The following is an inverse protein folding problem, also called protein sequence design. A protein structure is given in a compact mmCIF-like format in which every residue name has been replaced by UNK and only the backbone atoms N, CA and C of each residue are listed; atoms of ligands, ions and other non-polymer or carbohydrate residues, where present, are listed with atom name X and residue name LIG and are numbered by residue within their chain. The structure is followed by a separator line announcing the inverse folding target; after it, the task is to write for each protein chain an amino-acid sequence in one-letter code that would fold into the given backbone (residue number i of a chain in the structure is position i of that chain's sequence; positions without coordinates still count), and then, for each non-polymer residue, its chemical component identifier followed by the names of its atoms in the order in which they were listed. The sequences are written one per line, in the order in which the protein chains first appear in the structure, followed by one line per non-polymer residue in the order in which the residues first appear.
data_IF_327024286387
#
_entry.id   IF_327024286387
#
_cell.length_a   1.000
_cell.length_b   1.000
_cell.length_c   1.000
_cell.angle_alpha   90.00
_cell.angle_beta   90.00
_cell.angle_gamma   90.00
#
_symmetry.space_group_name_H-M   'P 1'
#
loop_
_entity.id
_entity.type
_entity.pdbx_description
1 polymer ?
#
# COMPACT_ATOMS: atom_id res chain seq x y z
N UNK A 1 -1.72 -2.70 12.44
CA UNK A 1 -1.40 -2.36 11.16
C UNK A 1 -1.63 -3.84 10.96
N UNK A 2 -2.42 -3.70 9.17
CA UNK A 2 -2.21 -4.81 8.94
C UNK A 2 -2.07 -4.34 7.40
N UNK A 3 -2.46 -5.76 6.28
CA UNK A 3 -2.47 -5.79 4.57
C UNK A 3 -3.11 -4.19 4.34
N UNK A 4 -4.61 -3.77 4.85
CA UNK A 4 -5.00 -2.96 4.28
C UNK A 4 -4.63 -1.04 4.29
N UNK A 5 -3.68 -1.39 5.80
CA UNK A 5 -3.35 -0.40 6.14
C UNK A 5 -2.02 0.15 4.85
N UNK A 6 -1.51 -1.17 3.85
CA UNK A 6 -0.35 -0.91 3.07
C UNK A 6 -1.10 -0.40 2.24
N UNK A 7 -2.82 -0.84 1.57
CA UNK A 7 -2.95 -0.28 0.19
C UNK A 7 -3.42 0.81 0.79
N UNK A 8 -4.15 1.16 1.64
CA UNK A 8 -4.95 2.38 2.34
C UNK A 8 -3.53 3.81 1.56
N UNK A 9 -1.89 3.33 1.46
CA UNK A 9 -0.82 4.26 1.66
C UNK A 9 -0.93 4.38 -0.06
N UNK A 10 -1.41 3.48 -0.97
CA UNK A 10 -1.56 3.77 -2.56
C UNK A 10 -2.94 4.35 -2.88
N UNK A 11 -3.74 4.48 -1.83
CA UNK A 11 -5.11 4.81 -2.61
C UNK A 11 -5.10 6.19 -1.91
N UNK A 12 -4.55 6.93 -0.58
CA UNK A 12 -4.23 8.07 -0.36
C UNK A 12 -3.46 8.65 -1.67
N UNK A 13 -2.28 8.18 -2.12
CA UNK A 13 -1.51 8.75 -2.66
C UNK A 13 -2.30 9.03 -4.67
N UNK A 14 -3.31 7.87 -4.29
CA UNK A 14 -4.38 8.47 -5.85
C UNK A 14 -5.04 9.82 -5.58
N UNK A 15 -5.61 9.60 -4.56
CA UNK A 15 -6.56 10.72 -4.09
C UNK A 15 -5.89 11.67 -4.30
N UNK A 16 -3.91 12.14 -3.36
CA UNK A 16 -3.74 13.00 -3.37
C UNK A 16 -3.08 13.86 -4.63
N UNK A 17 -2.88 13.24 -5.85
CA UNK A 17 -2.46 13.29 -7.01
C UNK A 17 -3.54 13.46 -8.00
N UNK A 18 -4.78 12.90 -7.76
CA UNK A 18 -5.93 12.93 -8.40
C UNK A 18 -5.51 12.26 -9.77
N UNK A 19 -5.45 11.17 -9.61
CA UNK A 19 -4.74 9.82 -10.67
C UNK A 19 -4.83 8.54 -10.75
N UNK A 20 -5.43 7.96 -11.50
CA UNK A 20 -6.09 6.14 -11.36
C UNK A 20 -4.97 5.43 -10.88
N UNK A 21 -5.26 4.20 -10.27
CA UNK A 21 -4.09 3.29 -10.01
C UNK A 21 -3.05 2.93 -10.31
N UNK A 22 -3.17 2.95 -12.19
CA UNK A 22 -2.09 2.62 -13.11
C UNK A 22 -1.18 3.50 -13.58
N UNK A 23 -1.50 4.79 -12.71
CA UNK A 23 -0.42 5.60 -12.52
C UNK A 23 0.16 6.04 -11.12
N UNK A 24 -0.30 5.57 -10.07
CA UNK A 24 0.70 4.89 -8.67
C UNK A 24 1.48 4.25 -8.88
N UNK A 25 2.77 4.70 -8.68
CA UNK A 25 3.74 3.54 -8.05
C UNK A 25 4.27 4.21 -6.75
N UNK A 26 4.47 3.45 -6.11
CA UNK A 26 5.42 3.86 -4.80
C UNK A 26 6.56 2.65 -4.80
N UNK A 27 7.61 3.32 -3.76
CA UNK A 27 8.19 2.27 -3.56
C UNK A 27 8.24 2.10 -1.88
N UNK A 28 8.54 0.71 -1.34
CA UNK A 28 8.51 0.42 0.28
C UNK A 28 9.85 0.56 0.72
N UNK A 29 10.33 1.73 1.16
CA UNK A 29 11.37 2.04 1.96
C UNK A 29 11.57 2.55 3.30
N UNK A 30 12.52 3.11 3.42
CA UNK A 30 12.01 3.86 5.13
C UNK A 30 11.29 5.02 5.51
N UNK A 31 11.18 5.38 4.32
CA UNK A 31 10.28 6.88 3.97
C UNK A 31 9.09 6.11 4.74
N UNK A 32 8.18 5.12 3.83
CA UNK A 32 7.03 4.85 4.25
C UNK A 32 6.83 4.26 5.54
N UNK A 33 7.86 3.37 5.83
CA UNK A 33 8.27 3.11 7.19
C UNK A 33 8.17 3.98 8.63
N UNK A 34 8.62 5.07 8.50
CA UNK A 34 8.57 6.59 9.02
C UNK A 34 7.13 6.92 9.12
N UNK A 35 6.38 7.05 7.94
CA UNK A 35 5.11 7.51 7.60
C UNK A 35 4.51 6.65 8.25
N UNK A 36 4.50 5.26 8.01
CA UNK A 36 3.45 4.37 9.09
C UNK A 36 4.17 4.50 10.79
N UNK A 37 5.24 4.43 11.01
CA UNK A 37 5.37 4.67 12.33
C UNK A 37 4.45 6.26 13.15
N UNK A 38 4.39 7.25 12.38
CA UNK A 38 3.93 8.55 12.76
C UNK A 38 2.53 8.08 12.63
N UNK A 39 2.20 7.29 11.67
CA UNK A 39 0.70 7.36 11.58
C UNK A 39 -0.02 6.33 12.54
N UNK A 40 0.86 5.41 13.40
CA UNK A 40 0.33 4.21 14.38
C UNK A 40 1.07 5.21 15.63
N UNK A 41 1.92 5.78 15.80
CA UNK A 41 2.40 6.35 17.16
C UNK A 41 3.12 5.04 17.38
N UNK A 42 3.73 4.03 16.95
CA UNK A 42 4.42 3.21 16.78
C UNK A 42 5.97 2.79 16.38
N UNK A 43 6.83 2.21 17.07
CA UNK A 43 7.62 1.61 15.86
C UNK A 43 7.23 0.76 14.61
N UNK A 44 7.29 0.83 13.24
CA UNK A 44 7.58 0.19 12.69
C UNK A 44 9.01 0.02 11.70
N UNK A 45 9.19 -1.06 11.51
CA UNK A 45 10.28 -1.39 10.94
C UNK A 45 9.96 -1.98 9.62
N UNK A 46 11.03 -1.45 8.46
CA UNK A 46 11.13 -1.61 7.31
C UNK A 46 10.97 -3.07 6.85
N UNK A 47 11.09 -4.31 7.35
CA UNK A 47 11.19 -5.63 7.65
C UNK A 47 9.15 -5.83 7.88
N UNK A 48 8.63 -5.19 8.67
CA UNK A 48 7.20 -5.65 8.86
C UNK A 48 6.52 -4.93 8.19
N UNK A 49 6.88 -3.77 7.28
CA UNK A 49 5.94 -3.35 6.20
C UNK A 49 6.48 -3.93 4.53
N UNK A 50 7.81 -4.94 4.65
CA UNK A 50 7.98 -5.30 3.59
C UNK A 50 7.17 -6.62 3.89
N UNK A 51 7.03 -6.99 4.94
CA UNK A 51 6.20 -8.38 5.35
C UNK A 51 4.84 -8.89 4.62
N UNK A 52 4.09 -7.12 5.03
CA UNK A 52 2.64 -6.97 4.71
C UNK A 52 2.32 -6.75 3.32
N UNK A 53 3.37 -5.94 2.76
CA UNK A 53 3.45 -5.81 1.31
C UNK A 53 3.78 -7.35 0.56
N UNK A 54 4.29 -8.22 1.36
CA UNK A 54 4.31 -9.75 0.16
C UNK A 54 2.86 -9.89 0.75
N UNK A 55 2.87 -10.35 1.61
CA UNK A 55 0.74 -10.69 1.79
C UNK A 55 0.12 -9.65 0.87
N UNK A 56 0.05 -8.49 0.51
CA UNK A 56 -0.45 -7.88 -0.58
C UNK A 56 -0.14 -8.40 -1.90
N UNK A 57 0.88 -8.69 -1.90
CA UNK A 57 1.30 -9.15 -3.49
C UNK A 57 0.62 -10.58 -3.59
N UNK A 58 0.90 -11.51 -2.85
CA UNK A 58 0.47 -12.70 -2.59
C UNK A 58 -1.15 -13.26 -2.79
N UNK A 59 -1.51 -12.11 -2.37
CA UNK A 59 -3.13 -11.98 -2.70
C UNK A 59 -3.21 -10.98 -3.85
N UNK A 60 -2.67 -10.84 -4.66
CA UNK A 60 -2.92 -10.14 -5.80
C UNK A 60 -3.69 -8.70 -5.83
N UNK A 61 -3.35 -8.05 -4.62
CA UNK A 61 -3.96 -6.97 -4.26
C UNK A 61 -2.46 -5.97 -4.93
N UNK A 62 -1.30 -5.91 -4.64
CA UNK A 62 -0.48 -4.91 -5.28
C UNK A 62 0.29 -6.02 -5.97
N UNK A 63 0.87 -5.15 -7.20
CA UNK A 63 1.92 -5.47 -8.22
C UNK A 63 3.25 -5.21 -8.44
N UNK A 64 3.96 -6.30 -8.89
CA UNK A 64 5.76 -5.12 -9.30
C UNK A 64 4.73 -5.36 -10.97
N UNK A 65 5.52 -3.81 -10.79
CA UNK A 65 5.48 -3.36 -12.46
C UNK A 65 6.97 -3.02 -12.98
N UNK A 66 7.82 -3.71 -12.86
CA UNK A 66 8.89 -3.76 -12.84
C UNK A 66 9.56 -5.42 -12.44
N UNK A 67 10.51 -5.74 -13.58
CA UNK A 67 11.29 -7.35 -13.46
C UNK A 67 11.78 -6.98 -12.02
N UNK A 68 12.21 -5.82 -11.10
CA UNK A 68 12.99 -5.91 -10.19
C UNK A 68 11.86 -6.73 -8.83
N UNK A 69 12.80 -7.63 -8.28
CA UNK A 69 12.17 -8.21 -7.19
C UNK A 69 11.96 -7.40 -6.09
N UNK A 70 12.41 -6.25 -5.97
CA UNK A 70 13.05 -5.65 -4.74
C UNK A 70 10.93 -4.61 -4.66
N UNK A 71 10.82 -3.94 -3.61
CA UNK A 71 9.26 -3.58 -3.28
C UNK A 71 9.29 -2.02 -4.28
N UNK A 72 10.40 -2.06 -5.09
CA UNK A 72 9.98 -0.53 -5.57
C UNK A 72 9.26 -0.13 -7.11
N UNK A 73 8.17 0.60 -6.66
CA UNK A 73 7.37 0.90 -8.31
C UNK A 73 6.41 0.01 -8.33
N UNK A 74 5.96 -0.25 -6.82
CA UNK A 74 4.57 -1.18 -6.38
C UNK A 74 3.73 -0.35 -6.98
N UNK A 75 2.29 -1.17 -7.42
CA UNK A 75 0.66 -0.62 -8.04
C UNK A 75 0.12 -0.99 -7.17
N UNK A 76 -1.35 -0.51 -7.01
CA UNK A 76 -2.72 -1.10 -6.72
C UNK A 76 -3.29 -1.81 -8.09
N UNK A 77 -3.36 -3.11 -7.63
CA UNK A 77 -4.21 -3.83 -8.66
C UNK A 77 -5.73 -3.74 -8.48
N UNK A 78 -6.43 -4.13 -9.40
CA UNK A 78 -7.79 -4.10 -9.74
C UNK A 78 -8.62 -4.47 -8.13
N UNK A 79 -8.27 -5.84 -8.07
CA UNK A 79 -8.71 -6.39 -6.51
C UNK A 79 -8.31 -5.70 -5.64
N UNK A 80 -7.01 -5.15 -5.39
CA UNK A 80 -6.35 -4.30 -4.22
C UNK A 80 -7.14 -3.25 -3.96
N UNK A 81 -7.88 -2.11 -4.80
CA UNK A 81 -8.74 -1.37 -4.93
C UNK A 81 -9.63 -1.71 -4.75
N UNK A 82 -10.41 -2.72 -5.18
CA UNK A 82 -11.80 -3.16 -4.29
C UNK A 82 -11.63 -3.00 -3.05
N UNK A 83 -10.85 -4.04 -2.60
CA UNK A 83 -10.68 -4.63 -0.94
C UNK A 83 -10.51 -2.78 -0.19
N UNK A 84 -9.56 -2.12 -0.76
CA UNK A 84 -9.29 -0.80 -0.07
C UNK A 84 -10.92 0.33 0.04
N UNK A 85 -11.70 -0.07 -0.94
CA UNK A 85 -12.41 0.89 -1.06
C UNK A 85 -14.18 0.24 -0.01
N UNK A 86 -14.14 -1.28 -0.52
CA UNK A 86 -14.99 -1.99 0.54
C UNK A 86 -14.65 -1.49 2.17
N UNK A 87 -13.16 -1.79 2.54
CA UNK A 87 -13.11 -0.83 4.02
C UNK A 87 -13.34 0.41 4.18
N UNK A 88 -12.64 1.02 3.26
CA UNK A 88 -13.42 3.28 3.73
C UNK A 88 -14.72 2.64 3.68
N UNK A 89 -15.53 2.26 2.94
CA UNK A 89 -17.07 1.98 2.94
C UNK A 89 -17.77 1.84 4.19
N UNK A 90 -16.88 0.74 4.49
CA UNK A 90 -17.39 0.46 5.92
C UNK A 90 -17.22 1.23 7.36
N UNK A 91 -16.10 1.65 7.02
CA UNK A 91 -15.97 2.82 8.53
C UNK A 91 -16.68 4.04 7.97
N UNK A 92 -17.67 4.10 6.91
CA UNK A 92 -18.48 5.57 6.60
C UNK A 92 -20.24 5.27 7.26
N UNK A 93 -20.29 4.37 7.60
CA UNK A 93 -21.40 3.69 7.90
C UNK A 93 -21.31 3.51 9.77
#
# INVERSE_FOLDING_TARGET
MNEVDILLLFYEEMKAQGKSRDAIFMNIDESIASVLAQKFKRDVTLEEVHKLADICIANEWLERTTIDPGYNFLSLTAAGLQVVLAHEYAKGV
#
